data_IF_404652615425
#
_entry.id   IF_404652615425
#
_cell.length_a   1.000
_cell.length_b   1.000
_cell.length_c   1.000
_cell.angle_alpha   90.00
_cell.angle_beta   90.00
_cell.angle_gamma   90.00
#
_symmetry.space_group_name_H-M   'P 1'
#
loop_
_entity.id
_entity.type
_entity.pdbx_description
1 polymer ?
#
# COMPACT_ATOMS: atom_id res chain seq x y z
N UNK A 1 -53.66 30.31 17.67
CA UNK A 1 -52.34 30.84 17.31
C UNK A 1 -52.29 29.03 16.74
N UNK A 2 -51.76 28.70 15.01
CA UNK A 2 -51.35 27.65 14.87
C UNK A 2 -50.11 27.57 14.91
N UNK A 3 -50.10 26.42 15.63
CA UNK A 3 -48.31 25.91 16.18
C UNK A 3 -48.13 25.64 14.68
N UNK A 4 -47.14 26.57 13.98
CA UNK A 4 -46.68 26.10 12.99
C UNK A 4 -45.23 24.93 12.84
N UNK A 5 -45.45 23.93 12.46
CA UNK A 5 -44.33 22.60 12.27
C UNK A 5 -43.15 23.39 11.63
N UNK A 6 -42.05 23.35 11.82
CA UNK A 6 -40.42 23.95 11.02
C UNK A 6 -40.46 23.24 9.85
N UNK A 7 -41.49 22.05 9.49
CA UNK A 7 -41.34 20.59 8.56
C UNK A 7 -41.47 21.83 6.91
N UNK A 8 -42.38 23.14 6.70
CA UNK A 8 -42.56 23.41 5.64
C UNK A 8 -41.33 24.36 5.20
N UNK A 9 -40.09 24.52 6.12
CA UNK A 9 -39.29 25.03 5.61
C UNK A 9 -38.37 24.58 4.73
N UNK A 10 -38.53 23.12 4.66
CA UNK A 10 -37.71 22.11 4.41
C UNK A 10 -37.48 21.16 2.69
N UNK A 11 -38.61 22.84 2.02
CA UNK A 11 -38.92 21.88 0.81
C UNK A 11 -37.65 22.18 -0.37
N UNK A 12 -36.51 22.49 -0.50
CA UNK A 12 -36.21 23.38 -1.51
C UNK A 12 -34.46 23.16 -0.77
N UNK A 13 -34.20 21.64 -0.22
CA UNK A 13 -32.63 21.16 0.28
C UNK A 13 -32.25 20.54 -1.13
N UNK A 14 -31.39 20.87 -2.57
CA UNK A 14 -30.90 20.48 -2.77
C UNK A 14 -29.58 20.01 -2.17
N UNK A 15 -29.58 18.67 -1.55
CA UNK A 15 -28.31 17.76 -1.24
C UNK A 15 -27.39 17.36 -1.62
N UNK A 16 -26.14 18.18 -2.41
CA UNK A 16 -24.88 17.42 -2.96
C UNK A 16 -24.12 16.94 -2.14
N UNK A 17 -24.06 16.14 -1.35
CA UNK A 17 -22.99 15.09 -0.79
C UNK A 17 -22.05 15.37 -1.05
N UNK A 18 -20.47 15.90 -0.40
CA UNK A 18 -19.15 15.64 -1.34
C UNK A 18 -18.53 14.51 -0.01
N UNK A 19 -17.76 13.32 -0.31
CA UNK A 19 -16.67 13.23 0.61
C UNK A 19 -16.20 14.29 1.05
N UNK A 20 -15.56 13.84 2.04
CA UNK A 20 -14.96 15.19 3.08
C UNK A 20 -13.35 13.83 3.04
N UNK A 21 -12.67 15.35 3.15
CA UNK A 21 -10.97 15.22 2.83
C UNK A 21 -10.45 14.64 4.68
N UNK A 22 -9.22 14.55 4.78
CA UNK A 22 -8.74 13.84 5.93
C UNK A 22 -8.80 14.80 7.18
N UNK A 23 -9.39 14.27 8.79
CA UNK A 23 -9.60 14.91 9.33
C UNK A 23 -8.72 16.14 10.09
N UNK A 24 -7.66 16.56 9.20
CA UNK A 24 -6.25 17.37 9.71
C UNK A 24 -6.79 19.20 9.45
N UNK A 25 -7.94 18.95 7.85
CA UNK A 25 -7.47 20.64 7.50
C UNK A 25 -8.69 21.03 7.37
N UNK A 26 -10.22 20.85 7.76
CA UNK A 26 -11.42 21.60 7.32
C UNK A 26 -11.98 21.81 8.71
N UNK A 27 -11.63 23.35 9.83
CA UNK A 27 -12.54 23.60 10.40
C UNK A 27 -13.94 23.83 10.01
N UNK A 28 -15.06 23.11 10.46
CA UNK A 28 -16.13 23.45 10.49
C UNK A 28 -16.21 25.26 9.61
N UNK A 29 -17.10 25.52 8.87
CA UNK A 29 -17.19 26.59 7.99
C UNK A 29 -17.00 28.18 9.18
N UNK A 30 -16.27 29.21 8.89
CA UNK A 30 -16.54 30.12 9.99
C UNK A 30 -18.15 30.37 10.56
N UNK A 31 -18.38 30.38 11.66
CA UNK A 31 -19.74 30.72 12.81
C UNK A 31 -20.40 29.18 12.68
N UNK A 32 -19.70 28.02 12.46
CA UNK A 32 -20.40 26.36 12.55
C UNK A 32 -19.77 25.99 13.75
N UNK A 33 -20.43 25.45 14.91
CA UNK A 33 -19.89 24.42 16.18
C UNK A 33 -20.87 23.27 15.83
N UNK A 34 -19.67 22.37 15.70
CA UNK A 34 -19.95 20.40 15.93
C UNK A 34 -19.45 20.18 16.84
N UNK A 35 -20.26 19.60 18.16
CA UNK A 35 -19.52 18.88 19.13
C UNK A 35 -20.33 17.45 18.84
N UNK A 36 -19.09 16.52 18.38
CA UNK A 36 -19.63 15.26 18.39
C UNK A 36 -20.06 14.35 20.01
N UNK A 37 -20.79 13.81 19.83
CA UNK A 37 -21.10 13.11 21.28
C UNK A 37 -20.06 11.60 21.55
N UNK A 38 -19.75 11.50 22.88
CA UNK A 38 -19.00 9.92 23.36
C UNK A 38 -17.74 10.53 22.83
N UNK A 39 -16.75 11.77 22.07
CA UNK A 39 -15.36 11.59 21.37
C UNK A 39 -15.37 11.04 20.37
N UNK A 40 -16.05 10.35 19.64
CA UNK A 40 -16.29 9.54 18.48
C UNK A 40 -15.50 10.45 17.50
N UNK A 41 -14.58 10.15 17.09
CA UNK A 41 -13.40 10.45 16.00
C UNK A 41 -12.76 9.31 15.06
N UNK A 42 -12.64 9.91 13.74
CA UNK A 42 -11.67 8.84 12.79
C UNK A 42 -11.54 9.74 11.74
N UNK A 43 -10.25 9.34 10.83
CA UNK A 43 -9.36 10.16 9.87
C UNK A 43 -10.14 10.41 9.11
N UNK A 44 -11.14 10.45 8.32
CA UNK A 44 -12.12 10.36 7.57
C UNK A 44 -14.19 10.59 7.76
N UNK A 45 -14.53 11.44 6.75
CA UNK A 45 -16.11 11.65 7.23
C UNK A 45 -17.11 12.24 6.00
N UNK A 46 -18.00 12.43 6.50
CA UNK A 46 -18.80 13.14 5.14
C UNK A 46 -19.05 14.66 5.66
N UNK A 47 -19.09 15.39 4.13
CA UNK A 47 -19.03 16.98 3.89
C UNK A 47 -20.49 17.14 3.74
N UNK A 48 -21.63 17.20 4.25
CA UNK A 48 -22.94 17.78 4.65
C UNK A 48 -23.21 19.16 4.48
N UNK A 49 -23.22 19.71 2.96
CA UNK A 49 -23.93 21.30 2.67
C UNK A 49 -25.62 21.36 2.96
N UNK A 50 -25.48 22.20 3.59
CA UNK A 50 -26.51 22.54 4.85
C UNK A 50 -26.99 24.22 5.04
N UNK A 51 -27.98 24.19 4.28
CA UNK A 51 -28.65 25.57 4.98
C UNK A 51 -29.35 26.08 5.83
N UNK A 52 -29.35 26.68 7.23
CA UNK A 52 -30.21 26.60 8.31
C UNK A 52 -31.39 27.40 8.47
N UNK A 53 -32.17 27.19 9.37
CA UNK A 53 -33.93 27.65 8.72
C UNK A 53 -33.34 29.36 9.69
N UNK A 54 -34.25 30.50 9.44
CA UNK A 54 -34.54 31.37 9.94
C UNK A 54 -34.92 31.30 11.44
N UNK A 55 -35.47 30.59 11.97
CA UNK A 55 -36.01 30.12 13.34
C UNK A 55 -35.23 29.21 13.80
N UNK A 56 -33.86 29.16 13.69
CA UNK A 56 -33.40 28.07 14.58
C UNK A 56 -31.54 28.19 14.07
N UNK A 57 -30.70 27.98 15.02
CA UNK A 57 -29.49 27.83 14.60
C UNK A 57 -28.65 26.25 15.41
N UNK A 58 -29.60 26.02 16.30
CA UNK A 58 -29.23 24.73 16.76
C UNK A 58 -30.04 23.53 16.51
N UNK A 59 -29.39 22.44 16.24
CA UNK A 59 -29.80 20.85 15.49
C UNK A 59 -28.76 19.73 16.09
N UNK A 60 -29.36 18.99 15.98
CA UNK A 60 -28.52 17.50 16.01
C UNK A 60 -28.49 16.56 15.05
N UNK A 61 -27.32 16.23 14.49
CA UNK A 61 -27.19 15.68 13.47
C UNK A 61 -26.94 14.35 13.93
N UNK A 62 -27.69 13.30 13.12
CA UNK A 62 -27.57 11.92 13.36
C UNK A 62 -26.97 11.14 12.32
N UNK A 63 -26.30 9.75 12.33
CA UNK A 63 -26.02 9.34 11.57
C UNK A 63 -26.41 7.72 11.87
N UNK A 64 -27.28 7.64 10.70
CA UNK A 64 -27.54 6.04 11.02
C UNK A 64 -27.15 5.10 10.16
N UNK A 65 -26.53 3.61 9.94
CA UNK A 65 -26.23 2.86 9.22
C UNK A 65 -27.26 2.28 8.56
N UNK A 66 -27.85 1.74 7.10
CA UNK A 66 -28.73 1.50 6.46
C UNK A 66 -29.54 2.39 5.79
N UNK A 67 -30.53 2.29 5.34
CA UNK A 67 -31.70 3.03 4.47
C UNK A 67 -32.54 4.03 5.45
N UNK A 68 -32.64 3.42 7.38
CA UNK A 68 -33.45 3.93 7.84
C UNK A 68 -33.17 4.59 9.47
N UNK A 69 -33.80 5.66 9.85
CA UNK A 69 -33.25 6.15 10.67
C UNK A 69 -33.31 5.39 12.28
N UNK A 70 -32.96 3.93 12.36
CA UNK A 70 -33.56 2.98 13.57
C UNK A 70 -32.41 2.51 14.10
N UNK A 71 -32.78 2.77 15.38
CA UNK A 71 -31.88 1.73 16.59
C UNK A 71 -30.92 3.44 17.54
N UNK A 72 -29.84 3.20 17.42
CA UNK A 72 -28.61 3.85 18.19
C UNK A 72 -27.98 4.51 17.03
N UNK A 73 -27.55 5.86 17.14
CA UNK A 73 -26.82 6.41 15.83
C UNK A 73 -25.32 5.87 15.46
N UNK A 74 -25.03 5.71 14.91
CA UNK A 74 -23.20 5.61 14.70
C UNK A 74 -22.47 6.99 15.28
N UNK A 75 -22.96 7.67 14.70
CA UNK A 75 -22.41 8.90 15.11
C UNK A 75 -23.54 10.08 15.52
N UNK A 76 -23.70 10.84 16.81
CA UNK A 76 -24.44 11.88 16.98
C UNK A 76 -23.76 13.50 17.26
N UNK A 77 -24.18 14.24 16.82
CA UNK A 77 -23.61 15.58 16.94
C UNK A 77 -24.39 17.06 17.37
N UNK A 78 -23.92 17.27 18.38
CA UNK A 78 -24.65 18.71 18.47
C UNK A 78 -24.22 20.03 17.35
N UNK A 79 -24.67 20.24 16.44
CA UNK A 79 -24.55 21.72 15.84
C UNK A 79 -25.08 22.79 15.93
N UNK A 80 -24.62 23.77 16.02
CA UNK A 80 -24.75 25.16 15.89
C UNK A 80 -24.26 26.25 14.36
N UNK A 81 -25.00 26.82 13.79
CA UNK A 81 -24.90 27.09 12.90
C UNK A 81 -25.44 28.66 12.47
N UNK A 82 -24.62 29.65 12.76
CA UNK A 82 -24.55 31.47 12.65
C UNK A 82 -24.70 31.61 11.52
N UNK A 83 -24.11 31.49 10.82
CA UNK A 83 -24.51 31.99 9.15
C UNK A 83 -25.69 31.28 8.14
N UNK A 84 -26.50 32.40 7.88
CA UNK A 84 -27.54 32.23 7.00
C UNK A 84 -27.82 31.51 5.93
N UNK A 85 -26.00 31.84 5.07
CA UNK A 85 -25.10 30.91 3.88
C UNK A 85 -25.66 30.09 3.95
N UNK A 86 -25.44 28.87 2.93
CA UNK A 86 -24.67 27.88 2.88
C UNK A 86 -23.72 27.54 3.54
N UNK A 87 -23.55 26.24 4.26
CA UNK A 87 -22.19 26.05 4.93
C UNK A 87 -21.77 24.69 4.83
N UNK A 88 -20.86 24.14 5.01
CA UNK A 88 -20.31 22.43 4.65
C UNK A 88 -20.38 22.20 6.61
N UNK A 89 -21.11 20.81 6.59
CA UNK A 89 -21.16 20.15 8.30
C UNK A 89 -20.17 19.15 8.03
N UNK A 90 -18.84 18.80 8.68
CA UNK A 90 -18.29 17.52 8.47
C UNK A 90 -18.56 16.68 9.51
N UNK A 91 -18.53 15.62 9.56
CA UNK A 91 -19.08 14.35 10.26
C UNK A 91 -17.97 13.36 10.20
N UNK A 92 -17.52 13.12 11.15
CA UNK A 92 -16.66 11.83 11.20
C UNK A 92 -17.32 11.08 10.86
N UNK A 93 -16.73 9.71 10.47
CA UNK A 93 -17.74 8.86 9.77
C UNK A 93 -16.85 7.32 8.86
N UNK A 94 -16.62 6.39 9.82
CA UNK A 94 -16.27 5.05 9.61
C UNK A 94 -17.23 4.60 8.89
N UNK A 95 -16.99 4.38 7.73
CA UNK A 95 -17.52 3.29 6.81
C UNK A 95 -16.42 2.54 5.95
N UNK A 96 -17.00 1.12 5.23
CA UNK A 96 -16.39 0.38 4.61
C UNK A 96 -15.40 0.73 3.68
N UNK A 97 -13.88 0.51 3.48
CA UNK A 97 -13.10 1.11 2.88
C UNK A 97 -13.58 0.42 1.61
N UNK A 98 -13.80 -1.22 1.41
CA UNK A 98 -14.28 -1.77 0.67
C UNK A 98 -15.36 -1.85 -0.77
N UNK A 99 -16.63 -1.02 0.06
CA UNK A 99 -17.60 -0.75 -0.61
C UNK A 99 -18.46 0.21 -0.39
N UNK A 100 -19.82 0.38 -1.33
CA UNK A 100 -20.34 1.17 -0.90
C UNK A 100 -21.06 1.09 0.33
N UNK A 101 -21.29 2.29 1.12
CA UNK A 101 -22.09 1.59 2.59
C UNK A 101 -23.58 3.04 2.44
N UNK A 102 -24.77 2.36 2.60
CA UNK A 102 -25.95 3.47 2.84
C UNK A 102 -26.17 3.79 4.38
N UNK A 103 -26.42 5.10 4.46
CA UNK A 103 -26.40 5.69 5.40
C UNK A 103 -27.77 6.46 5.64
N UNK A 104 -28.42 6.92 6.88
CA UNK A 104 -29.57 7.70 6.97
C UNK A 104 -29.14 8.59 7.82
N UNK A 105 -28.93 10.08 7.46
CA UNK A 105 -28.98 11.51 8.28
C UNK A 105 -29.82 12.07 8.33
N UNK A 106 -30.40 11.85 9.79
CA UNK A 106 -31.44 12.52 10.59
C UNK A 106 -30.88 13.67 11.11
N UNK A 107 -31.86 14.66 10.70
CA UNK A 107 -31.16 16.02 11.07
C UNK A 107 -32.34 16.94 11.83
N UNK A 108 -32.28 17.61 13.24
CA UNK A 108 -33.21 17.66 13.95
C UNK A 108 -33.62 19.12 14.28
N UNK A 109 -34.25 19.70 14.19
CA UNK A 109 -33.84 21.26 14.48
C UNK A 109 -34.66 21.32 15.85
N UNK A 110 -33.61 21.98 16.89
CA UNK A 110 -34.81 22.21 17.63
C UNK A 110 -35.18 24.01 18.30
N UNK A 111 -35.79 23.99 18.55
CA UNK A 111 -36.53 25.25 19.10
C UNK A 111 -36.14 26.00 19.77
N UNK A 112 -35.39 27.02 19.50
CA UNK A 112 -34.73 28.62 19.99
C UNK A 112 -35.67 28.91 21.21
N UNK A 113 -34.60 29.40 22.13
CA UNK A 113 -35.23 29.86 23.45
C UNK A 113 -36.11 30.98 23.06
N UNK A 114 -37.21 30.79 23.89
CA UNK A 114 -38.23 31.92 23.78
C UNK A 114 -39.56 31.53 22.37
N UNK A 115 -39.36 30.81 21.83
CA UNK A 115 -39.70 30.51 20.87
C UNK A 115 -41.02 28.75 20.83
N UNK A 116 -41.00 28.60 22.27
CA UNK A 116 -41.20 27.18 22.52
C UNK A 116 -43.32 26.98 22.87
N UNK A 117 -43.62 28.25 22.62
CA UNK A 117 -45.11 28.14 22.40
C UNK A 117 -45.49 28.41 21.05
N UNK A 118 -44.96 28.91 20.57
CA UNK A 118 -45.10 28.84 19.09
C UNK A 118 -44.33 27.94 17.82
N UNK A 119 -43.10 26.94 18.25
CA UNK A 119 -42.48 26.40 17.71
C UNK A 119 -42.40 25.28 18.19
N UNK A 120 -42.22 23.99 17.23
CA UNK A 120 -41.98 22.39 17.77
C UNK A 120 -41.09 21.68 17.00
N UNK A 121 -40.05 21.10 17.49
CA UNK A 121 -38.98 20.57 17.00
C UNK A 121 -39.93 19.74 16.00
N UNK A 122 -38.61 19.51 14.35
CA UNK A 122 -38.74 18.60 13.52
C UNK A 122 -37.82 17.95 13.24
N UNK A 123 -37.91 16.50 12.55
CA UNK A 123 -36.61 15.82 12.31
C UNK A 123 -36.97 15.97 10.45
N UNK A 124 -35.80 15.47 9.68
CA UNK A 124 -35.97 15.03 8.66
C UNK A 124 -34.47 14.14 8.13
N UNK A 125 -35.03 13.26 7.25
CA UNK A 125 -34.09 11.80 7.14
C UNK A 125 -33.87 12.04 5.71
N UNK A 126 -32.29 11.67 5.81
CA UNK A 126 -31.86 11.87 4.13
C UNK A 126 -31.06 10.65 3.91
N UNK A 127 -31.60 9.61 3.14
CA UNK A 127 -30.59 8.12 2.74
C UNK A 127 -29.82 8.71 1.74
N UNK A 128 -28.20 8.40 1.92
CA UNK A 128 -27.29 8.36 1.35
C UNK A 128 -26.57 7.08 0.97
N UNK A 129 -25.67 6.96 -0.06
CA UNK A 129 -24.92 5.90 -0.25
C UNK A 129 -23.01 6.85 -0.37
N UNK A 130 -22.53 5.95 -0.24
CA UNK A 130 -20.79 6.63 0.00
C UNK A 130 -20.44 6.46 -1.34
N UNK A 131 -20.17 7.21 -2.32
CA UNK A 131 -19.70 6.90 -3.66
C UNK A 131 -18.11 6.19 -3.73
N UNK A 132 -17.67 6.38 -4.76
CA UNK A 132 -16.42 5.93 -4.57
C UNK A 132 -15.48 7.19 -4.70
N UNK A 133 -14.96 7.35 -3.74
CA UNK A 133 -13.82 8.50 -3.67
C UNK A 133 -12.88 8.96 -4.90
N UNK A 134 -12.49 7.74 -5.35
CA UNK A 134 -11.12 7.89 -6.70
C UNK A 134 -12.08 8.08 -7.96
N UNK A 135 -13.08 9.23 -7.78
CA UNK A 135 -13.67 9.30 -8.82
C UNK A 135 -14.15 8.40 -9.88
N UNK A 136 -14.21 7.38 -9.57
CA UNK A 136 -14.80 6.11 -10.53
C UNK A 136 -16.46 5.68 -10.34
N UNK A 137 -16.97 5.16 -11.39
CA UNK A 137 -18.26 5.40 -11.23
C UNK A 137 -18.84 4.24 -10.13
N UNK A 138 -20.10 4.41 -9.71
CA UNK A 138 -20.62 3.51 -8.96
C UNK A 138 -20.51 2.30 -9.05
N UNK A 139 -20.49 1.51 -8.94
CA UNK A 139 -20.05 -0.06 -9.16
C UNK A 139 -18.71 -0.39 -9.51
N UNK A 140 -17.94 0.32 -9.80
CA UNK A 140 -16.48 -0.27 -10.21
C UNK A 140 -16.44 -1.11 -9.34
N UNK A 141 -15.59 -2.26 -9.46
CA UNK A 141 -14.62 -3.23 -9.21
C UNK A 141 -13.33 -2.43 -8.63
N UNK A 142 -12.87 -2.77 -7.12
CA UNK A 142 -12.19 -2.34 -6.48
C UNK A 142 -11.97 -0.53 -6.40
N UNK A 143 -12.42 0.10 -6.84
CA UNK A 143 -12.91 1.22 -6.40
C UNK A 143 -12.44 1.51 -4.71
N UNK A 144 -12.05 2.87 -4.59
CA UNK A 144 -11.58 3.18 -3.02
C UNK A 144 -12.94 4.00 -3.19
N UNK A 145 -13.21 4.23 -1.61
CA UNK A 145 -14.30 4.70 -0.83
C UNK A 145 -13.82 5.13 0.30
N UNK A 146 -12.26 5.36 0.41
CA UNK A 146 -11.84 5.81 1.05
C UNK A 146 -10.20 6.79 0.95
N UNK A 147 -9.68 7.85 1.03
CA UNK A 147 -8.79 8.54 0.01
C UNK A 147 -9.07 9.47 -0.34
N UNK A 148 -8.03 10.17 -0.79
CA UNK A 148 -8.26 10.72 -2.67
C UNK A 148 -6.90 10.49 -3.09
N UNK A 149 -5.85 9.67 -2.80
CA UNK A 149 -4.90 9.13 -3.15
C UNK A 149 -3.85 10.32 -3.50
N UNK A 150 -3.94 11.16 -2.42
CA UNK A 150 -3.19 12.09 -2.13
C UNK A 150 -2.04 11.76 -0.75
N UNK A 151 -0.86 12.19 -0.96
CA UNK A 151 0.23 11.82 0.45
C UNK A 151 -0.47 11.92 2.03
N UNK A 152 -1.29 13.09 2.20
CA UNK A 152 -2.30 13.00 3.11
C UNK A 152 -3.57 12.12 3.17
N UNK A 153 -4.03 12.16 2.02
CA UNK A 153 -4.99 11.25 2.09
C UNK A 153 -5.09 9.84 1.28
N UNK A 154 -4.24 8.69 1.87
CA UNK A 154 -3.85 7.84 0.39
C UNK A 154 -4.99 6.74 0.66
N UNK A 155 -5.29 6.38 -0.49
CA UNK A 155 -6.46 5.80 -1.19
C UNK A 155 -6.22 4.56 0.23
N UNK A 156 -6.99 4.10 0.22
CA UNK A 156 -7.28 2.18 1.44
C UNK A 156 -7.19 1.32 0.49
N UNK A 157 -6.56 0.41 0.70
CA UNK A 157 -6.62 -1.19 0.10
C UNK A 157 -7.05 -2.10 0.87
N UNK A 158 -7.75 -2.90 0.59
CA UNK A 158 -8.38 -3.58 1.75
C UNK A 158 -8.63 -5.25 0.82
N UNK A 159 -8.90 -4.99 -0.17
CA UNK A 159 -8.95 -6.08 -0.78
C UNK A 159 -7.85 -6.76 -1.96
N UNK A 160 -8.15 -7.42 -2.95
CA UNK A 160 -7.51 -7.75 -4.51
C UNK A 160 -7.90 -7.15 -5.33
N UNK A 161 -9.43 -6.59 -5.54
CA UNK A 161 -9.98 -6.00 -6.11
C UNK A 161 -9.15 -4.64 -6.23
N UNK A 162 -9.14 -3.78 -5.24
CA UNK A 162 -8.40 -2.74 -4.80
C UNK A 162 -7.32 -2.76 -5.14
N UNK A 163 -6.76 -3.68 -4.87
CA UNK A 163 -4.90 -3.57 -4.97
C UNK A 163 -4.18 -3.61 -6.53
N UNK A 164 -5.58 -4.44 -7.37
CA UNK A 164 -5.50 -4.20 -9.04
C UNK A 164 -5.77 -2.96 -9.35
N UNK A 165 -6.86 -2.25 -8.58
CA UNK A 165 -7.36 -0.96 -9.25
C UNK A 165 -6.36 -0.08 -8.81
N UNK A 166 -5.10 -0.32 -8.19
CA UNK A 166 -4.11 0.83 -8.03
C UNK A 166 -3.72 1.10 -9.90
N UNK A 167 -3.80 0.09 -10.58
CA UNK A 167 -3.85 0.33 -11.74
C UNK A 167 -4.06 1.64 -12.71
N UNK A 168 -5.46 1.99 -12.17
CA UNK A 168 -6.01 3.40 -12.29
C UNK A 168 -5.68 4.11 -11.80
N UNK A 169 -4.48 4.74 -11.06
CA UNK A 169 -4.30 5.60 -9.92
C UNK A 169 -2.40 5.26 -10.10
N UNK A 170 -1.71 5.32 -10.90
CA UNK A 170 -0.43 5.70 -10.73
C UNK A 170 0.20 5.72 -10.33
N UNK A 171 -0.01 7.03 -10.10
CA UNK A 171 0.98 8.59 -9.55
C UNK A 171 -0.19 8.87 -7.81
N UNK A 172 -1.08 7.58 -7.86
CA UNK A 172 -1.22 8.32 -6.07
C UNK A 172 -0.96 7.96 -5.40
N UNK A 173 -0.79 8.01 -4.04
CA UNK A 173 -0.61 7.25 -2.55
C UNK A 173 -1.50 6.07 -1.87
N UNK A 174 -0.84 5.10 -1.48
CA UNK A 174 -2.72 3.80 -0.81
C UNK A 174 -1.61 3.29 0.27
N UNK A 175 -2.55 3.24 1.02
CA UNK A 175 -2.26 2.56 2.15
C UNK A 175 -2.99 1.03 2.52
N UNK A 176 -2.24 0.00 2.58
CA UNK A 176 -2.22 -1.22 3.22
C UNK A 176 -3.70 -1.23 3.97
N UNK A 177 -4.54 -1.94 4.76
CA UNK A 177 -5.63 -1.88 5.85
C UNK A 177 -5.99 -3.14 6.53
N UNK A 178 -5.20 -4.12 5.79
CA UNK A 178 -5.48 -5.45 6.33
C UNK A 178 -4.63 -6.33 5.47
N UNK A 179 -4.43 -7.89 6.04
CA UNK A 179 -3.48 -8.84 4.65
C UNK A 179 -4.56 -9.08 3.19
N UNK A 180 -3.83 -9.19 2.37
CA UNK A 180 -4.16 -9.38 1.06
C UNK A 180 -3.98 -10.80 0.66
N UNK A 181 -5.14 -11.66 0.42
CA UNK A 181 -5.11 -13.45 -0.48
C UNK A 181 -4.87 -12.67 -2.05
N UNK A 182 -4.59 -13.40 -2.70
CA UNK A 182 -4.66 -13.09 -3.97
C UNK A 182 -5.54 -14.13 -4.72
N UNK A 183 -5.42 -14.45 -6.17
CA UNK A 183 -5.89 -15.55 -6.61
C UNK A 183 -5.85 -15.51 -7.76
N UNK A 184 -5.67 -16.99 -8.55
CA UNK A 184 -5.21 -16.98 -10.23
C UNK A 184 -3.74 -15.83 -10.58
N UNK A 185 -3.54 -15.92 -12.45
CA UNK A 185 -2.53 -14.89 -12.60
C UNK A 185 -2.38 -13.44 -12.54
N UNK A 186 -1.53 -13.16 -11.56
CA UNK A 186 -1.63 -11.77 -10.99
C UNK A 186 -1.30 -10.82 -12.29
N UNK A 187 -1.91 -9.65 -12.51
CA UNK A 187 -1.52 -8.87 -13.55
C UNK A 187 -0.86 -7.84 -12.78
N UNK A 188 0.95 -7.41 -13.14
CA UNK A 188 1.51 -6.35 -12.57
C UNK A 188 1.15 -5.03 -12.09
N UNK A 189 1.07 -4.65 -10.91
CA UNK A 189 1.20 -3.20 -10.94
C UNK A 189 1.93 -2.21 -11.73
N UNK A 190 1.72 -1.60 -12.55
CA UNK A 190 2.20 -0.45 -13.33
C UNK A 190 3.39 -1.61 -14.40
N UNK A 191 3.85 -1.10 -15.43
CA UNK A 191 4.44 -1.61 -16.17
C UNK A 191 3.58 -2.86 -17.54
N UNK A 192 4.29 -3.51 -17.97
CA UNK A 192 3.92 -4.50 -18.93
C UNK A 192 3.05 -3.21 -19.56
N UNK A 193 1.39 -3.60 -19.88
CA UNK A 193 0.65 -3.21 -20.54
C UNK A 193 0.50 -1.64 -19.91
N UNK A 194 0.79 -1.25 -18.88
CA UNK A 194 0.78 -0.19 -17.86
C UNK A 194 1.72 0.74 -18.32
N UNK A 195 1.51 2.11 -17.54
CA UNK A 195 2.35 2.90 -17.25
C UNK A 195 3.03 3.07 -15.91
N UNK A 196 4.62 3.21 -16.23
CA UNK A 196 5.42 3.04 -14.46
C UNK A 196 4.41 3.32 -13.36
N UNK A 197 4.29 2.70 -12.55
CA UNK A 197 3.96 3.27 -11.11
C UNK A 197 5.20 4.15 -9.95
N UNK A 198 4.55 5.50 -9.90
CA UNK A 198 5.28 6.48 -9.71
C UNK A 198 5.19 7.41 -8.29
N UNK A 199 3.47 6.56 -7.37
CA UNK A 199 3.25 7.28 -6.29
C UNK A 199 3.88 6.27 -5.04
N UNK A 200 3.50 6.13 -4.08
CA UNK A 200 3.81 5.75 -2.68
C UNK A 200 2.53 4.78 -2.44
N UNK A 201 3.01 3.04 -2.39
CA UNK A 201 2.32 2.46 -2.01
C UNK A 201 2.85 2.10 -0.33
N UNK A 202 2.23 1.86 0.46
CA UNK A 202 2.66 1.50 2.39
C UNK A 202 1.66 0.36 2.70
N UNK A 203 2.68 -0.59 2.57
CA UNK A 203 1.82 -1.34 3.48
C UNK A 203 1.31 -1.81 4.60
N UNK A 204 1.80 -0.52 5.38
CA UNK A 204 1.78 -0.79 6.59
C UNK A 204 1.70 -1.81 7.93
N UNK A 205 2.85 -2.70 7.43
CA UNK A 205 3.05 -4.35 7.75
C UNK A 205 2.25 -5.05 7.69
N UNK A 206 1.16 -5.06 6.60
CA UNK A 206 0.20 -5.73 6.21
C UNK A 206 1.17 -6.66 5.16
N UNK A 207 0.68 -8.01 4.87
CA UNK A 207 1.23 -9.18 3.93
C UNK A 207 0.00 -8.98 2.60
N UNK A 208 0.65 -9.38 1.36
CA UNK A 208 0.22 -9.97 0.27
C UNK A 208 0.59 -11.79 0.54
N UNK A 209 -0.30 -12.23 -0.02
CA UNK A 209 -0.33 -13.61 -0.14
C UNK A 209 -0.89 -14.19 -1.39
N UNK A 210 -0.23 -15.64 -1.64
CA UNK A 210 -0.34 -16.36 -2.92
C UNK A 210 -0.36 -15.53 -4.28
N UNK A 211 0.82 -14.98 -3.96
CA UNK A 211 0.97 -13.88 -5.58
C UNK A 211 1.52 -15.13 -6.99
N UNK A 212 0.65 -15.46 -7.75
CA UNK A 212 1.05 -15.61 -8.77
C UNK A 212 1.26 -15.18 -9.67
N UNK A 213 2.27 -15.35 -10.66
CA UNK A 213 2.44 -14.62 -11.96
C UNK A 213 3.70 -15.66 -13.21
N UNK A 214 2.84 -15.24 -14.72
CA UNK A 214 3.17 -16.16 -15.39
C UNK A 214 2.58 -14.93 -16.20
N UNK A 215 4.19 -13.92 -16.60
CA UNK A 215 4.26 -12.96 -17.31
C UNK A 215 5.29 -12.80 -18.33
N UNK A 216 5.68 -11.39 -19.57
CA UNK A 216 6.26 -11.66 -20.51
C UNK A 216 7.11 -10.20 -20.14
N UNK A 217 6.75 -9.24 -19.82
CA UNK A 217 7.53 -8.19 -19.32
C UNK A 217 7.10 -7.17 -17.67
N UNK A 218 8.38 -6.71 -17.30
CA UNK A 218 8.52 -7.17 -16.21
C UNK A 218 8.17 -7.35 -14.91
N UNK A 219 8.22 -8.37 -14.40
CA UNK A 219 7.07 -9.71 -13.87
C UNK A 219 7.39 -9.01 -12.06
N UNK A 220 6.38 -8.88 -11.48
CA UNK A 220 6.25 -8.97 -9.84
C UNK A 220 5.35 -8.13 -9.41
N UNK A 221 4.51 -8.09 -8.31
CA UNK A 221 3.63 -7.66 -6.92
C UNK A 221 3.42 -5.96 -8.22
N UNK A 222 4.49 -5.22 -8.41
CA UNK A 222 4.84 -4.29 -9.51
C UNK A 222 5.46 -4.40 -10.29
N UNK A 223 5.09 -4.06 -11.61
CA UNK A 223 5.70 -4.85 -12.77
C UNK A 223 6.82 -3.61 -12.89
N UNK A 224 6.58 -2.28 -13.05
CA UNK A 224 7.59 -1.51 -12.96
C UNK A 224 7.32 -0.12 -12.56
N UNK A 225 8.80 0.61 -12.02
CA UNK A 225 8.06 1.76 -10.45
C UNK A 225 9.59 2.45 -11.05
N UNK A 226 9.28 3.73 -10.99
CA UNK A 226 9.73 5.24 -11.45
C UNK A 226 9.67 6.28 -10.51
N UNK A 227 10.69 6.66 -9.79
CA UNK A 227 10.73 8.07 -9.13
C UNK A 227 9.74 7.46 -8.09
N UNK A 228 9.18 6.07 -7.68
CA UNK A 228 7.66 5.58 -6.71
C UNK A 228 8.70 5.29 -5.77
N UNK A 229 7.72 5.46 -4.28
CA UNK A 229 7.63 4.68 -2.42
C UNK A 229 7.52 2.98 -2.67
N UNK A 230 7.83 2.18 -2.38
CA UNK A 230 7.26 1.00 -1.54
C UNK A 230 7.74 0.63 -0.54
N UNK A 231 7.15 0.44 0.82
CA UNK A 231 7.32 0.13 1.91
C UNK A 231 6.54 -0.50 2.54
N UNK A 232 6.96 -0.92 4.30
CA UNK A 232 6.18 -1.86 4.79
C UNK A 232 5.42 -2.69 4.18
N UNK A 233 5.92 -3.37 3.10
CA UNK A 233 4.95 -4.53 2.52
C UNK A 233 5.71 -5.76 2.41
N UNK A 234 5.06 -6.81 3.12
CA UNK A 234 5.60 -8.21 2.75
C UNK A 234 4.62 -8.85 2.50
N UNK A 235 5.56 -9.86 1.47
CA UNK A 235 4.96 -10.41 0.46
C UNK A 235 5.21 -12.87 0.57
N UNK A 236 4.34 -12.61 0.87
CA UNK A 236 4.40 -14.17 0.88
C UNK A 236 3.77 -15.28 0.15
N UNK A 237 4.25 -16.03 -0.74
CA UNK A 237 3.78 -17.30 -1.38
C UNK A 237 4.48 -18.42 -1.73
N UNK A 238 3.47 -19.50 -1.61
CA UNK A 238 3.81 -20.80 -2.16
C UNK A 238 3.75 -20.87 -3.62
N UNK A 239 3.42 -20.06 -4.31
CA UNK A 239 2.88 -19.87 -5.98
C UNK A 239 4.19 -19.16 -6.82
N UNK A 240 3.88 -20.14 -7.98
CA UNK A 240 5.35 -19.38 -8.96
C UNK A 240 5.17 -18.33 -9.48
N UNK A 241 6.46 -17.51 -9.69
CA UNK A 241 6.66 -16.30 -10.26
C UNK A 241 7.61 -16.00 -11.14
N UNK A 242 6.92 -16.31 -12.18
CA UNK A 242 7.72 -16.86 -13.36
C UNK A 242 7.37 -15.84 -14.29
N UNK A 243 8.91 -14.92 -14.78
CA UNK A 243 8.82 -14.69 -15.99
C UNK A 243 8.85 -15.54 -17.76
N UNK A 244 8.45 -15.07 -18.88
CA UNK A 244 8.49 -15.30 -20.14
C UNK A 244 9.36 -15.08 -21.09
N UNK A 245 10.28 -15.57 -21.53
CA UNK A 245 10.88 -15.05 -22.61
C UNK A 245 10.17 -15.13 -24.32
N UNK A 246 9.80 -14.51 -25.10
CA UNK A 246 9.61 -14.48 -26.45
C UNK A 246 10.40 -14.55 -27.32
N UNK A 247 11.69 -14.17 -27.17
CA UNK A 247 12.54 -14.41 -28.34
C UNK A 247 12.73 -12.64 -28.72
N UNK A 248 11.78 -12.05 -28.41
CA UNK A 248 12.37 -10.06 -28.91
C UNK A 248 12.46 -9.13 -27.93
N UNK A 249 12.50 -9.64 -26.22
CA UNK A 249 12.55 -8.50 -25.55
C UNK A 249 13.92 -8.48 -25.20
N UNK A 250 13.89 -7.13 -25.14
CA UNK A 250 15.30 -6.73 -24.45
C UNK A 250 16.31 -6.96 -23.15
N UNK A 251 15.04 -6.93 -22.06
CA UNK A 251 15.03 -7.34 -20.88
C UNK A 251 14.02 -8.39 -20.59
N UNK A 252 14.21 -9.03 -20.11
CA UNK A 252 13.36 -9.88 -18.93
C UNK A 252 13.84 -9.80 -17.44
N UNK A 253 13.12 -8.91 -16.71
CA UNK A 253 13.30 -8.78 -15.62
C UNK A 253 12.12 -9.52 -14.77
N UNK A 254 12.82 -10.38 -13.98
CA UNK A 254 11.56 -10.61 -12.37
C UNK A 254 11.86 -11.06 -11.21
N UNK A 255 10.85 -10.11 -10.29
CA UNK A 255 11.33 -9.46 -8.66
C UNK A 255 10.23 -9.99 -8.36
N UNK A 256 10.01 -10.97 -7.30
CA UNK A 256 8.60 -11.21 -6.73
C UNK A 256 7.94 -9.63 -5.91
N UNK A 257 8.60 -8.65 -5.79
CA UNK A 257 8.16 -7.57 -5.20
C UNK A 257 8.18 -6.84 -6.75
N UNK A 258 8.96 -6.14 -7.06
CA UNK A 258 9.37 -5.08 -8.41
C UNK A 258 10.05 -5.81 -9.70
N UNK A 259 9.44 -5.92 -10.76
CA UNK A 259 10.24 -6.75 -12.06
C UNK A 259 11.37 -5.74 -12.10
N UNK A 260 11.37 -4.31 -12.29
CA UNK A 260 11.88 -2.81 -12.68
C UNK A 260 11.98 -1.95 -11.91
N UNK A 261 12.87 -1.35 -11.25
CA UNK A 261 12.85 -0.45 -10.43
C UNK A 261 13.88 0.80 -10.71
N UNK A 262 13.57 2.37 -11.47
CA UNK A 262 14.27 3.52 -11.67
C UNK A 262 14.31 4.11 -10.64
N UNK A 263 15.08 5.24 -10.13
CA UNK A 263 14.91 6.03 -9.13
C UNK A 263 14.27 6.01 -8.50
N UNK A 264 13.73 4.59 -7.73
CA UNK A 264 12.90 4.17 -6.81
C UNK A 264 13.11 4.00 -5.25
N UNK A 265 12.59 4.14 -4.25
CA UNK A 265 12.53 3.59 -3.14
C UNK A 265 11.86 2.11 -2.92
N UNK A 266 12.76 1.19 -2.00
CA UNK A 266 11.84 0.24 -1.61
C UNK A 266 12.48 -0.03 -0.08
N UNK A 267 11.73 0.07 1.01
CA UNK A 267 12.07 0.23 1.85
C UNK A 267 11.02 -0.64 3.39
N UNK A 268 11.90 -1.45 3.94
CA UNK A 268 11.06 -2.22 5.22
C UNK A 268 10.00 -3.11 4.65
N UNK A 269 10.66 -3.88 3.44
CA UNK A 269 9.64 -5.24 3.16
C UNK A 269 10.58 -6.35 3.01
N UNK A 270 9.68 -7.34 3.26
CA UNK A 270 9.83 -8.69 2.74
C UNK A 270 9.47 -9.40 1.99
N UNK A 271 9.87 -10.39 1.67
CA UNK A 271 9.82 -11.43 0.68
C UNK A 271 10.07 -12.93 1.02
N UNK A 272 8.95 -13.58 0.93
CA UNK A 272 9.20 -14.98 0.96
C UNK A 272 8.39 -15.69 -0.23
N UNK A 273 8.95 -16.08 -1.32
CA UNK A 273 8.67 -16.69 -2.73
C UNK A 273 9.48 -17.74 -3.18
N UNK A 274 8.82 -18.21 -4.42
CA UNK A 274 9.68 -18.72 -5.47
C UNK A 274 9.30 -17.87 -6.59
N UNK A 275 10.65 -17.69 -6.95
CA UNK A 275 10.86 -16.89 -7.67
C UNK A 275 11.49 -17.39 -9.29
N UNK A 276 11.06 -17.57 -10.63
CA UNK A 276 11.62 -18.51 -11.50
C UNK A 276 12.37 -17.37 -12.61
N UNK A 277 13.28 -17.74 -13.33
CA UNK A 277 13.43 -16.73 -14.54
C UNK A 277 13.10 -17.47 -15.54
N UNK A 278 12.79 -16.61 -16.89
CA UNK A 278 12.68 -17.48 -17.66
C UNK A 278 12.65 -18.59 -18.20
N UNK A 279 12.58 -19.72 -18.82
CA UNK A 279 13.07 -20.98 -19.57
C UNK A 279 13.46 -20.75 -20.81
N UNK A 280 14.77 -21.03 -21.38
CA UNK A 280 15.05 -20.85 -22.65
C UNK A 280 16.27 -19.86 -22.76
N UNK A 281 16.77 -19.53 -22.10
CA UNK A 281 17.38 -18.18 -22.48
C UNK A 281 18.99 -18.52 -22.36
N UNK A 282 19.64 -19.33 -23.21
CA UNK A 282 20.98 -19.07 -23.16
C UNK A 282 21.74 -18.42 -23.37
N UNK A 283 21.77 -17.08 -23.78
CA UNK A 283 22.65 -16.16 -23.83
C UNK A 283 24.13 -15.91 -24.52
N UNK A 284 24.00 -16.27 -26.01
CA UNK A 284 25.47 -15.68 -26.40
C UNK A 284 24.70 -15.12 -27.66
N UNK A 285 23.51 -14.70 -28.23
CA UNK A 285 23.33 -14.54 -30.01
C UNK A 285 22.65 -12.74 -29.76
N UNK A 286 21.55 -12.65 -28.99
CA UNK A 286 20.50 -11.60 -29.24
C UNK A 286 20.55 -10.67 -28.61
N UNK A 287 21.22 -10.24 -27.61
CA UNK A 287 21.68 -9.24 -27.04
C UNK A 287 20.32 -8.47 -25.83
N UNK A 288 19.76 -10.22 -25.67
CA UNK A 288 18.83 -9.70 -24.65
C UNK A 288 19.25 -9.91 -23.01
N UNK A 289 18.60 -9.18 -22.14
CA UNK A 289 19.22 -9.36 -20.54
C UNK A 289 18.43 -10.08 -19.72
N UNK A 290 18.22 -11.67 -19.07
CA UNK A 290 17.95 -12.04 -18.66
C UNK A 290 18.30 -11.28 -17.12
N UNK A 291 17.30 -11.33 -15.78
CA UNK A 291 17.99 -10.95 -14.57
C UNK A 291 16.51 -11.40 -13.59
N UNK A 292 16.92 -12.42 -12.97
CA UNK A 292 16.03 -12.16 -11.21
C UNK A 292 16.11 -12.32 -10.22
N UNK A 293 15.97 -11.48 -9.49
CA UNK A 293 16.17 -10.77 -8.03
C UNK A 293 14.56 -11.72 -7.12
N UNK A 294 15.42 -12.28 -5.89
CA UNK A 294 13.79 -12.33 -5.19
C UNK A 294 13.02 -11.58 -5.17
N UNK A 295 13.37 -9.90 -4.65
CA UNK A 295 12.82 -8.66 -4.03
C UNK A 295 12.84 -7.88 -5.64
N UNK A 296 13.62 -7.79 -6.11
CA UNK A 296 13.72 -7.07 -7.50
C UNK A 296 14.42 -7.23 -9.04
N UNK A 297 13.99 -7.31 -10.14
CA UNK A 297 14.64 -8.01 -11.17
C UNK A 297 15.48 -7.12 -11.73
N UNK A 298 15.59 -5.68 -12.13
CA UNK A 298 16.58 -5.19 -12.56
C UNK A 298 16.38 -3.34 -11.16
N UNK A 299 17.37 -2.84 -10.92
CA UNK A 299 17.15 -2.07 -10.60
C UNK A 299 18.50 -0.60 -11.01
N UNK A 300 18.14 0.54 -11.21
CA UNK A 300 18.63 1.36 -11.84
C UNK A 300 18.39 2.57 -11.25
N UNK A 301 19.32 3.49 -11.19
CA UNK A 301 19.62 5.18 -11.49
C UNK A 301 18.98 5.90 -9.92
N UNK A 302 19.95 5.57 -8.98
CA UNK A 302 19.44 5.70 -7.93
C UNK A 302 18.49 5.18 -6.75
N UNK A 303 18.29 3.83 -7.44
CA UNK A 303 16.92 3.03 -6.77
C UNK A 303 17.76 2.48 -5.19
N UNK A 304 17.00 2.78 -4.16
CA UNK A 304 17.76 2.01 -2.79
C UNK A 304 16.75 1.31 -2.42
N UNK A 305 17.24 -0.09 -2.04
CA UNK A 305 16.88 -0.90 -1.66
C UNK A 305 17.33 -0.99 0.33
N UNK A 306 16.76 -0.66 0.95
CA UNK A 306 17.08 -0.67 2.22
C UNK A 306 15.94 -1.30 3.34
N UNK A 307 16.42 -1.88 4.38
CA UNK A 307 16.24 -2.48 5.28
C UNK A 307 14.97 -3.18 5.07
N UNK A 308 15.59 -4.21 4.10
CA UNK A 308 15.32 -5.39 3.84
C UNK A 308 15.15 -6.95 3.92
N UNK A 309 14.21 -7.75 3.45
CA UNK A 309 15.45 -9.32 3.50
C UNK A 309 14.36 -10.00 2.43
N UNK A 310 14.79 -11.60 2.28
CA UNK A 310 14.12 -12.25 1.35
C UNK A 310 14.78 -13.61 1.78
N UNK A 311 13.65 -14.58 1.89
CA UNK A 311 13.50 -15.91 1.66
C UNK A 311 12.72 -16.89 0.43
N UNK A 312 13.39 -17.98 0.26
CA UNK A 312 12.60 -18.71 -0.75
C UNK A 312 13.68 -19.25 -1.72
N UNK A 313 13.53 -19.35 -2.90
CA UNK A 313 14.22 -19.88 -3.79
C UNK A 313 13.57 -18.96 -5.40
N UNK A 314 15.28 -19.11 -5.59
CA UNK A 314 15.51 -18.22 -7.36
C UNK A 314 15.60 -19.73 -7.91
N UNK A 315 15.47 -19.99 -9.20
CA UNK A 315 15.40 -20.96 -9.94
C UNK A 315 15.50 -20.49 -11.54
N UNK A 316 16.05 -21.33 -12.41
CA UNK A 316 16.36 -20.47 -13.74
C UNK A 316 17.24 -18.93 -14.33
N UNK A 317 17.88 -18.60 -13.09
CA UNK A 317 18.58 -17.19 -13.30
C UNK A 317 19.63 -17.61 -14.27
N UNK A 318 19.41 -17.77 -15.85
CA UNK A 318 20.20 -18.32 -16.39
C UNK A 318 21.49 -17.13 -17.01
N UNK A 319 21.54 -16.04 -16.67
CA UNK A 319 22.09 -14.75 -16.67
C UNK A 319 22.60 -14.16 -15.68
N UNK A 320 21.57 -13.64 -14.76
CA UNK A 320 21.94 -12.55 -13.73
C UNK A 320 20.58 -12.90 -12.29
N UNK A 321 21.07 -13.60 -11.22
CA UNK A 321 20.38 -14.11 -10.22
C UNK A 321 21.18 -13.35 -9.28
N UNK A 322 20.19 -13.27 -8.26
CA UNK A 322 20.19 -12.23 -7.01
C UNK A 322 19.39 -12.89 -5.85
N UNK A 323 20.02 -13.32 -4.64
CA UNK A 323 19.30 -13.37 -3.25
C UNK A 323 18.25 -12.29 -2.79
N UNK A 324 18.68 -10.98 -3.43
CA UNK A 324 17.42 -9.83 -3.34
C UNK A 324 17.12 -8.92 -4.74
N UNK A 325 18.76 -8.64 -5.54
CA UNK A 325 18.57 -8.14 -6.69
C UNK A 325 18.97 -8.74 -7.66
N UNK A 326 18.48 -8.54 -8.99
CA UNK A 326 18.93 -9.88 -10.28
C UNK A 326 19.94 -8.98 -10.59
N UNK A 327 20.21 -7.59 -10.93
CA UNK A 327 20.66 -6.78 -12.02
C UNK A 327 20.89 -5.25 -11.56
N UNK A 328 21.73 -5.01 -11.03
CA UNK A 328 21.86 -3.00 -11.31
C UNK A 328 22.89 -3.19 -12.36
N UNK A 329 22.22 -1.81 -13.66
CA UNK A 329 22.58 -1.54 -14.14
C UNK A 329 23.33 -0.22 -13.87
N UNK A 330 22.83 0.79 -13.43
CA UNK A 330 24.17 1.93 -12.70
C UNK A 330 23.59 2.40 -11.94
N UNK A 331 24.04 2.80 -10.80
CA UNK A 331 24.18 3.41 -9.59
C UNK A 331 22.38 3.42 -8.40
N UNK A 332 22.26 1.98 -8.38
CA UNK A 332 21.62 2.18 -7.40
C UNK A 332 22.14 1.01 -6.00
N UNK A 333 21.64 1.44 -4.87
CA UNK A 333 22.35 1.15 -3.42
C UNK A 333 21.40 -0.01 -2.64
N UNK A 334 22.10 -1.17 -2.22
CA UNK A 334 21.76 -1.87 -1.15
C UNK A 334 22.17 -1.77 0.26
N UNK A 335 21.21 -1.17 1.02
CA UNK A 335 22.03 -0.93 2.42
C UNK A 335 20.75 -1.56 3.92
N UNK A 336 21.32 -2.16 4.49
CA UNK A 336 20.88 -3.11 6.16
C UNK A 336 19.55 -4.08 5.42
N UNK A 337 20.03 -4.62 4.24
CA UNK A 337 19.28 -6.20 3.78
C UNK A 337 20.38 -7.31 4.70
N UNK A 338 19.29 -8.57 4.43
CA UNK A 338 19.78 -9.89 3.90
C UNK A 338 19.09 -10.77 2.95
N UNK A 339 19.51 -12.04 3.06
CA UNK A 339 18.95 -13.25 2.06
C UNK A 339 19.34 -14.27 2.68
N UNK A 340 18.41 -15.25 2.67
CA UNK A 340 18.16 -16.74 2.91
C UNK A 340 17.81 -16.74 2.07
N UNK A 341 18.72 -17.66 0.91
CA UNK A 341 17.80 -17.98 -0.54
C UNK A 341 18.46 -18.98 -1.04
N UNK A 342 17.90 -20.04 -1.17
CA UNK A 342 18.31 -21.13 -2.78
C UNK A 342 18.59 -20.26 -3.78
N UNK A 343 19.68 -20.13 -3.94
CA UNK A 343 19.94 -19.66 -5.47
C UNK A 343 21.27 -20.10 -6.06
N UNK A 344 20.96 -21.12 -7.64
CA UNK A 344 21.40 -22.16 -7.96
C UNK A 344 23.16 -21.09 -8.44
N UNK A 345 24.06 -21.89 -8.71
CA UNK A 345 24.67 -21.57 -9.13
C UNK A 345 24.74 -21.60 -10.84
N UNK A 346 24.09 -20.40 -10.88
CA UNK A 346 23.15 -19.75 -12.57
C UNK A 346 24.69 -19.32 -13.26
N UNK A 347 24.74 -19.50 -13.92
CA UNK A 347 26.02 -19.01 -15.11
C UNK A 347 27.60 -18.24 -13.94
N UNK A 348 29.01 -18.82 -14.69
CA UNK A 348 29.95 -18.00 -14.16
C UNK A 348 30.36 -16.60 -14.04
N UNK A 349 29.01 -16.24 -14.70
CA UNK A 349 29.37 -14.46 -14.71
C UNK A 349 27.89 -13.39 -13.69
N UNK A 350 26.97 -14.29 -13.12
CA UNK A 350 26.00 -13.57 -12.97
C UNK A 350 25.20 -13.77 -11.73
N UNK A 351 25.64 -14.90 -10.86
CA UNK A 351 25.09 -15.52 -9.56
C UNK A 351 25.52 -14.90 -8.27
N UNK A 352 24.94 -14.55 -7.54
CA UNK A 352 25.15 -13.67 -5.96
C UNK A 352 24.22 -13.70 -5.13
N UNK A 353 24.91 -13.59 -3.61
CA UNK A 353 24.13 -13.72 -2.77
C UNK A 353 23.49 -12.73 -2.04
N UNK A 354 23.44 -11.70 -2.73
CA UNK A 354 22.56 -10.47 -2.40
C UNK A 354 22.26 -9.74 -3.70
N UNK A 355 23.11 -9.78 -5.19
CA UNK A 355 23.06 -8.92 -6.16
C UNK A 355 23.80 -9.86 -7.21
N UNK A 356 23.12 -10.40 -8.55
CA UNK A 356 23.52 -11.12 -9.40
C UNK A 356 24.60 -10.37 -10.09
N UNK A 357 24.60 -8.89 -11.04
CA UNK A 357 25.70 -8.41 -11.29
C UNK A 357 25.07 -7.12 -11.43
N UNK A 358 26.71 -6.52 -12.26
CA UNK A 358 26.91 -4.88 -11.05
C UNK A 358 26.86 -4.92 -13.17
N UNK A 359 26.42 -3.83 -13.84
CA UNK A 359 26.96 -3.81 -15.32
C UNK A 359 27.59 -2.08 -15.24
N UNK A 360 28.27 -1.52 -14.22
CA UNK A 360 29.37 -0.09 -14.05
C UNK A 360 30.05 -0.57 -12.77
N UNK A 361 31.35 -1.16 -13.02
CA UNK A 361 31.90 -1.60 -11.39
C UNK A 361 31.92 -0.18 -10.69
N UNK A 362 31.87 -0.40 -9.30
CA UNK A 362 32.01 -0.06 -8.04
C UNK A 362 30.29 1.56 -8.44
N UNK A 363 29.72 1.20 -9.17
CA UNK A 363 28.58 1.86 -9.28
C UNK A 363 27.16 1.53 -8.27
N UNK A 364 27.34 0.48 -7.65
CA UNK A 364 26.48 -0.37 -6.88
C UNK A 364 27.00 -0.52 -5.71
N UNK A 365 26.91 0.31 -4.45
CA UNK A 365 27.26 0.53 -3.44
C UNK A 365 26.15 -0.72 -2.69
N UNK A 366 27.12 -1.71 -1.87
CA UNK A 366 25.89 -2.47 -0.87
C UNK A 366 26.72 -2.23 0.34
N UNK A 367 25.99 -2.15 1.06
CA UNK A 367 25.99 -1.84 2.84
C UNK A 367 25.77 -2.99 3.53
N UNK A 368 26.15 -2.93 5.18
CA UNK A 368 25.54 -3.23 6.27
C UNK A 368 24.63 -4.68 6.18
N UNK A 369 25.19 -5.83 5.33
CA UNK A 369 23.83 -6.36 4.49
C UNK A 369 24.67 -8.16 4.18
N UNK A 370 23.93 -8.78 4.44
CA UNK A 370 24.30 -10.31 4.70
C UNK A 370 23.15 -11.65 4.24
N UNK A 371 24.13 -12.87 4.09
CA UNK A 371 23.70 -13.44 2.83
C UNK A 371 23.80 -14.93 3.46
N UNK A 372 22.74 -15.82 3.86
CA UNK A 372 22.93 -16.88 3.88
C UNK A 372 22.61 -17.95 2.87
N UNK A 373 23.38 -18.90 2.42
CA UNK A 373 23.24 -19.92 1.43
C UNK A 373 23.82 -19.39 0.07
N UNK A 374 23.97 -20.55 -0.80
CA UNK A 374 24.52 -20.57 -2.03
C UNK A 374 25.45 -20.30 -2.98
N UNK A 375 25.90 -18.46 -2.75
CA UNK A 375 26.62 -18.05 -3.05
C UNK A 375 27.84 -17.87 -2.77
N UNK A 376 29.19 -17.62 -3.13
CA UNK A 376 30.39 -17.23 -2.29
C UNK A 376 30.69 -15.77 -2.37
N UNK A 377 30.10 -14.88 -3.24
CA UNK A 377 30.21 -13.48 -3.25
C UNK A 377 28.54 -13.17 -3.46
N UNK A 378 28.98 -11.69 -2.81
CA UNK A 378 27.83 -10.87 -2.71
C UNK A 378 27.06 -10.23 -3.85
N UNK A 379 27.95 -10.23 -4.57
CA UNK A 379 27.42 -9.78 -6.17
C UNK A 379 28.50 -10.89 -6.92
N UNK A 380 28.10 -11.61 -8.04
CA UNK A 380 28.16 -12.35 -8.70
C UNK A 380 29.49 -11.94 -9.55
N UNK A 381 29.68 -10.97 -10.27
CA UNK A 381 30.73 -10.62 -10.68
C UNK A 381 31.51 -9.62 -10.12
N UNK A 382 31.02 -9.86 -9.00
CA UNK A 382 32.54 -9.23 -7.96
C UNK A 382 32.53 -7.50 -8.19
N UNK A 383 31.55 -7.14 -9.03
CA UNK A 383 31.81 -5.50 -9.27
C UNK A 383 30.97 -4.21 -8.16
N UNK A 384 30.39 -5.10 -7.39
CA UNK A 384 29.93 -3.96 -6.43
C UNK A 384 30.82 -3.69 -5.71
N UNK A 385 30.83 -1.99 -4.62
CA UNK A 385 31.50 -1.52 -3.60
C UNK A 385 30.53 -1.86 -2.36
N UNK A 386 31.96 -2.71 -1.71
CA UNK A 386 31.27 -3.34 -0.47
C UNK A 386 31.65 -2.67 1.18
N UNK A 387 30.70 -2.54 2.04
CA UNK A 387 30.98 -1.71 3.43
C UNK A 387 30.47 -2.41 4.32
N UNK A 388 30.81 -3.37 5.14
CA UNK A 388 30.71 -4.19 6.22
C UNK A 388 29.75 -4.93 5.57
N UNK A 389 30.09 -5.71 4.68
CA UNK A 389 28.82 -6.89 3.74
C UNK A 389 29.24 -8.33 4.45
N UNK A 390 28.77 -9.17 4.50
CA UNK A 390 29.54 -10.72 4.95
C UNK A 390 28.81 -11.68 4.33
N UNK A 391 29.10 -13.10 4.28
CA UNK A 391 28.56 -14.47 4.12
C UNK A 391 28.66 -14.81 5.41
N UNK A 392 27.34 -14.74 5.82
CA UNK A 392 26.96 -16.08 6.88
C UNK A 392 27.40 -17.45 6.55
N UNK A 393 27.24 -18.41 7.44
CA UNK A 393 27.99 -19.84 7.36
C UNK A 393 26.80 -20.40 8.25
N UNK A 394 26.62 -20.20 9.29
CA UNK A 394 25.09 -20.78 9.95
C UNK A 394 24.02 -19.77 10.53
N UNK A 395 22.94 -20.62 10.51
CA UNK A 395 21.74 -19.93 11.00
C UNK A 395 21.54 -19.37 12.22
N UNK A 396 22.77 -19.74 13.19
CA UNK A 396 22.53 -19.16 14.20
C UNK A 396 23.55 -17.59 14.49
N UNK A 397 24.24 -17.21 13.73
CA UNK A 397 24.72 -15.69 13.18
C UNK A 397 23.37 -14.88 12.60
N UNK A 398 22.17 -15.23 12.22
CA UNK A 398 21.05 -14.64 12.19
C UNK A 398 20.36 -14.18 13.23
N UNK A 399 20.44 -15.05 14.36
CA UNK A 399 19.83 -14.51 16.26
C UNK A 399 20.22 -14.15 16.81
N UNK A 400 21.70 -13.39 16.56
CA UNK A 400 22.73 -12.55 17.08
C UNK A 400 22.53 -11.17 16.67
N UNK A 401 22.12 -10.03 17.13
CA UNK A 401 21.79 -8.34 16.87
C UNK A 401 23.38 -8.22 15.95
N UNK A 402 24.18 -8.55 17.49
CA UNK A 402 25.78 -7.88 17.16
C UNK A 402 26.20 -8.43 15.57
N UNK A 403 25.74 -9.21 15.02
CA UNK A 403 26.15 -10.23 13.51
C UNK A 403 26.14 -8.56 12.63
N UNK A 404 25.09 -7.98 12.78
CA UNK A 404 24.30 -6.75 12.14
C UNK A 404 24.39 -5.34 12.63
N UNK A 405 25.99 -5.12 12.04
CA UNK A 405 26.31 -3.93 12.49
C UNK A 405 25.81 -2.85 11.80
N UNK A 406 25.25 -1.92 12.34
CA UNK A 406 24.91 -0.47 11.62
C UNK A 406 23.58 -1.08 12.24
N UNK A 407 22.79 -1.91 12.07
CA UNK A 407 21.53 -2.12 12.46
C UNK A 407 20.69 -1.33 13.69
N UNK A 408 19.88 -1.04 13.36
CA UNK A 408 18.75 0.10 14.47
C UNK A 408 17.68 -0.98 14.77
N UNK A 409 18.44 -2.27 16.00
CA UNK A 409 17.14 -3.18 16.58
C UNK A 409 16.36 -2.35 17.69
N UNK A 410 16.71 -1.03 17.82
CA UNK A 410 15.34 0.06 18.92
C UNK A 410 14.21 -0.15 18.26
N UNK A 411 14.04 0.66 16.89
CA UNK A 411 13.07 1.07 15.78
C UNK A 411 12.79 0.14 14.51
N UNK A 412 13.89 -0.38 13.87
CA UNK A 412 13.81 -1.10 13.15
C UNK A 412 13.49 -2.35 13.05
N UNK A 413 14.53 -3.01 13.40
CA UNK A 413 14.41 -4.69 13.38
C UNK A 413 14.35 -5.37 14.71
N UNK A 414 13.56 -6.35 15.21
CA UNK A 414 13.53 -7.14 16.30
C UNK A 414 14.36 -8.65 15.61
N UNK A 415 14.96 -9.10 16.81
CA UNK A 415 14.89 -10.91 16.62
C UNK A 415 13.50 -11.76 16.57
N UNK A 416 12.94 -12.21 15.51
CA UNK A 416 11.90 -12.98 15.32
C UNK A 416 12.34 -14.11 14.60
N UNK A 417 11.04 -15.01 14.58
CA UNK A 417 10.98 -16.39 14.11
C UNK A 417 10.93 -16.58 12.56
N UNK A 418 11.26 -16.70 10.96
CA UNK A 418 10.37 -16.73 9.68
C UNK A 418 10.89 -17.96 9.43
N UNK A 419 9.93 -18.27 8.82
CA UNK A 419 9.60 -19.90 7.91
C UNK A 419 10.29 -19.53 6.81
N UNK A 420 11.26 -20.55 5.98
CA UNK A 420 11.60 -20.86 4.44
C UNK A 420 10.86 -21.50 4.04
N UNK A 421 9.48 -21.31 3.12
CA UNK A 421 8.38 -21.89 2.75
C UNK A 421 8.33 -22.71 1.31
N UNK A 422 9.79 -21.96 1.06
CA UNK A 422 9.66 -21.80 -0.46
C UNK A 422 11.56 -23.01 -0.65
N UNK A 423 12.05 -23.16 0.28
CA UNK A 423 13.86 -23.69 0.07
C UNK A 423 13.77 -24.43 0.86
N UNK A 424 14.11 -24.03 2.31
CA UNK A 424 14.93 -25.03 2.98
C UNK A 424 13.71 -25.80 4.05
N UNK A 425 12.64 -25.50 4.36
CA UNK A 425 11.56 -25.60 5.11
C UNK A 425 12.02 -25.85 6.60
N UNK A 426 13.06 -24.76 6.79
CA UNK A 426 13.52 -24.92 8.12
C UNK A 426 12.67 -23.33 8.71
N UNK A 427 12.83 -23.26 9.99
CA UNK A 427 12.40 -21.85 11.06
C UNK A 427 14.00 -21.18 11.09
N UNK A 428 13.69 -19.97 10.91
CA UNK A 428 14.95 -19.65 11.36
C UNK A 428 14.80 -18.17 12.32
N UNK A 429 15.37 -18.28 13.43
CA UNK A 429 15.56 -16.87 14.60
C UNK A 429 16.67 -16.40 13.58
N UNK A 430 15.58 -15.19 13.37
CA UNK A 430 16.74 -14.10 12.75
C UNK A 430 15.86 -12.23 13.12
N UNK A 431 16.78 -11.14 12.22
CA UNK A 431 16.21 -10.07 12.30
C UNK A 431 14.56 -10.10 11.68
N UNK A 432 13.30 -9.51 12.04
CA UNK A 432 12.69 -9.31 10.87
C UNK A 432 11.76 -7.60 11.47
N UNK A 433 11.00 -7.18 10.95
CA UNK A 433 11.13 -6.03 10.49
C UNK A 433 9.91 -5.46 11.78
N UNK A 434 10.10 -4.63 12.95
CA UNK A 434 9.05 -4.18 13.61
C UNK A 434 8.04 -3.79 13.21
N UNK A 435 7.75 -2.91 11.96
CA UNK A 435 5.90 -2.72 11.23
C UNK A 435 5.36 -4.06 11.28
N UNK A 436 5.82 -5.38 10.99
CA UNK A 436 5.25 -6.77 11.06
C UNK A 436 4.46 -6.80 12.50
N UNK A 437 4.68 -6.21 13.52
CA UNK A 437 4.54 -6.74 15.10
C UNK A 437 3.48 -5.45 14.75
N UNK A 438 1.90 -6.01 15.18
CA UNK A 438 0.69 -5.27 15.41
C UNK A 438 -0.26 -6.09 16.43
#
# INVERSE_FOLDING_TARGET
MKVKSLGKVFAALAFSLTLALPANAAPSSPGVTVAVQDGYSCDYGVDIPFTRSARTQDYTFALYAGSTAAGTPTVKAEVTITPTAQVNIHLPLRHDAAASSTWTLRVTAHVAPGREAFDREASIDKTFTTPPSCGCAAGTAGAYYVGTGTAASPFRVATPAQLAHVNNHLTASFIQTQDIRLSGNWTPLGGGSYNKFTGVYDGKGYVVHDLQINCRLPCGLFGSIYGATVQNLGLESSKTIQGIYTGSDNLVAVGALVGSADRSTIRYCYVNAKVTGPPGYTGSTSGTISTAGMMVGNAENGTLVSNCYAYGQLTNSNWHGGGLVGRSNTGMTIENCYAVTGVPNGHPQGTGGLLGYSAVPGSTPIRCSYWLNGQALAAGNNSASLTSVSRLTAGSQLASQGTFSGWDFSNVWTIGSVRDINYTGSTYTAPVLRVFNH
#
